data_IF_913131316892
#
_entry.id   IF_913131316892
#
_cell.length_a   1.000
_cell.length_b   1.000
_cell.length_c   1.000
_cell.angle_alpha   90.00
_cell.angle_beta   90.00
_cell.angle_gamma   90.00
#
_symmetry.space_group_name_H-M   'P 1'
#
loop_
_entity.id
_entity.type
_entity.pdbx_description
1 polymer ?
#
# COMPACT_ATOMS: atom_id res chain seq x y z
N UNK A 1 6.34 2.08 10.84
CA UNK A 1 5.72 1.12 11.40
C UNK A 1 5.99 -0.26 9.88
N UNK A 2 5.27 -1.70 10.39
CA UNK A 2 5.10 -2.76 9.40
C UNK A 2 3.81 -3.19 9.56
N UNK A 3 3.22 -3.26 8.22
CA UNK A 3 2.11 -3.69 7.95
C UNK A 3 2.19 -5.29 7.26
N UNK A 4 1.76 -5.88 7.42
CA UNK A 4 1.59 -7.38 6.35
C UNK A 4 0.56 -7.31 6.20
N UNK A 5 -0.08 -7.43 4.58
CA UNK A 5 -0.75 -8.13 3.97
C UNK A 5 -0.93 -7.69 2.27
N UNK A 6 -1.80 -7.74 1.47
CA UNK A 6 -1.72 -7.84 -0.01
C UNK A 6 -2.11 -6.92 -0.64
N UNK A 7 -0.78 -6.72 -1.39
CA UNK A 7 -0.53 -5.66 -2.74
C UNK A 7 -1.92 -5.58 -3.70
N UNK A 8 -2.48 -4.59 -3.93
CA UNK A 8 -3.15 -4.80 -5.31
C UNK A 8 -2.92 -2.85 -5.82
N UNK A 9 -3.45 -2.93 -7.24
CA UNK A 9 -3.62 -1.76 -7.69
C UNK A 9 -4.92 -1.74 -7.85
N UNK A 10 -5.49 -0.79 -7.82
CA UNK A 10 -6.74 -0.37 -7.65
C UNK A 10 -6.67 0.93 -8.90
N UNK A 11 -7.54 0.55 -9.90
CA UNK A 11 -8.17 1.76 -11.33
C UNK A 11 -9.05 2.24 -10.75
N UNK A 12 -8.62 3.55 -10.18
CA UNK A 12 -9.81 4.58 -9.76
C UNK A 12 -8.92 5.82 -9.60
N UNK A 13 -9.42 6.79 -10.79
CA UNK A 13 -9.19 8.64 -10.82
C UNK A 13 -7.65 8.36 -11.41
N UNK A 14 -6.93 7.79 -11.90
CA UNK A 14 -5.67 7.35 -12.21
C UNK A 14 -4.79 5.98 -11.48
N UNK A 15 -5.15 5.52 -10.74
CA UNK A 15 -4.68 4.50 -10.14
C UNK A 15 -4.22 5.09 -8.73
N UNK A 16 -4.25 3.84 -7.80
CA UNK A 16 -3.60 3.65 -6.63
C UNK A 16 -2.92 2.51 -6.08
N UNK A 17 -1.85 2.52 -5.55
CA UNK A 17 -1.52 1.30 -4.83
C UNK A 17 -2.11 0.91 -3.52
N UNK A 18 -2.82 -0.35 -2.92
CA UNK A 18 -3.64 -0.47 -1.70
C UNK A 18 -2.90 -1.08 -1.04
N UNK A 19 -2.45 -1.14 0.29
CA UNK A 19 -2.34 -2.61 1.20
C UNK A 19 -3.60 -2.81 1.26
N UNK A 20 -4.44 -4.37 1.36
CA UNK A 20 -5.60 -4.47 2.45
C UNK A 20 -4.64 -5.28 3.45
N UNK A 21 -4.43 -5.03 4.44
CA UNK A 21 -4.06 -5.60 5.94
C UNK A 21 -4.62 -6.57 6.33
N UNK A 22 -3.80 -7.49 7.02
CA UNK A 22 -4.53 -9.00 7.82
C UNK A 22 -5.73 -8.59 8.69
N UNK A 23 -5.34 -7.34 9.57
CA UNK A 23 -6.39 -6.90 10.26
C UNK A 23 -7.43 -6.01 9.66
N UNK A 24 -7.96 -6.35 7.72
CA UNK A 24 -8.79 -5.48 7.30
C UNK A 24 -8.59 -3.83 6.89
N UNK A 25 -7.48 -3.59 7.22
CA UNK A 25 -7.44 -2.43 7.32
C UNK A 25 -6.88 -1.99 5.82
N UNK A 26 -7.16 -0.97 5.04
CA UNK A 26 -7.01 -0.49 3.56
C UNK A 26 -5.91 1.23 3.70
N UNK A 27 -5.21 0.32 3.55
CA UNK A 27 -3.86 2.02 2.91
C UNK A 27 -3.94 2.04 1.80
N UNK A 28 -3.41 3.59 1.35
CA UNK A 28 -3.39 3.89 0.18
C UNK A 28 -1.57 4.25 0.21
N UNK A 29 -0.82 2.82 -0.63
CA UNK A 29 0.49 2.56 -0.45
C UNK A 29 1.25 4.25 -1.59
N UNK A 30 1.95 4.90 -1.20
CA UNK A 30 2.95 6.11 -1.81
C UNK A 30 4.23 5.68 -1.88
N UNK A 31 4.80 5.97 -2.96
CA UNK A 31 6.43 5.75 -3.28
C UNK A 31 6.61 4.33 -3.76
N UNK A 32 8.17 4.03 -3.90
CA UNK A 32 8.47 2.69 -4.27
C UNK A 32 7.36 1.88 -5.58
N UNK A 33 7.23 2.53 -6.60
CA UNK A 33 5.80 2.04 -8.07
C UNK A 33 6.51 0.33 -8.43
N UNK A 34 8.22 0.79 -8.30
CA UNK A 34 8.83 -0.53 -9.06
C UNK A 34 8.24 -1.65 -8.24
N UNK A 35 8.66 -1.46 -7.08
CA UNK A 35 8.29 -2.55 -6.02
C UNK A 35 6.67 -3.03 -5.75
N UNK A 36 5.95 -2.53 -5.72
CA UNK A 36 4.56 -2.41 -5.60
C UNK A 36 4.01 -3.25 -6.71
N UNK A 37 4.69 -2.77 -7.82
CA UNK A 37 4.23 -3.16 -9.49
C UNK A 37 5.05 -4.89 -8.98
N UNK A 38 6.17 -4.93 -9.07
CA UNK A 38 6.60 -6.14 -8.98
C UNK A 38 6.00 -7.01 -7.74
N UNK A 39 5.38 -6.56 -6.79
CA UNK A 39 4.80 -7.19 -5.35
C UNK A 39 3.29 -7.49 -5.78
N UNK A 40 2.15 -7.15 -6.97
CA UNK A 40 0.97 -6.97 -6.88
C UNK A 40 0.42 -8.09 -7.06
N UNK A 41 -0.66 -8.58 -6.05
CA UNK A 41 -1.10 -9.79 -6.18
C UNK A 41 -0.74 -10.81 -4.95
N UNK A 42 0.84 -10.28 -4.30
CA UNK A 42 1.58 -11.19 -3.59
C UNK A 42 1.13 -10.62 -1.52
N UNK A 43 1.18 -11.62 -1.25
CA UNK A 43 1.38 -11.38 -0.12
C UNK A 43 2.66 -10.61 0.54
N UNK A 44 2.80 -9.84 1.10
CA UNK A 44 3.83 -8.62 1.90
C UNK A 44 4.00 -8.50 2.55
N UNK A 45 5.19 -7.88 3.96
CA UNK A 45 5.31 -7.18 4.79
C UNK A 45 6.09 -5.85 4.08
N UNK A 46 5.41 -4.49 4.19
CA UNK A 46 5.48 -3.23 4.20
C UNK A 46 5.94 -2.69 5.38
N UNK A 47 7.56 -2.09 5.56
CA UNK A 47 7.44 -1.13 5.91
C UNK A 47 7.55 0.32 5.36
N UNK A 48 7.02 1.25 6.27
CA UNK A 48 7.05 2.71 5.72
C UNK A 48 6.70 3.67 7.43
N UNK A 49 6.47 4.51 6.83
CA UNK A 49 5.81 5.90 7.85
C UNK A 49 4.30 6.06 7.35
N UNK A 50 2.78 6.63 8.28
CA UNK A 50 1.88 7.23 8.31
C UNK A 50 2.42 8.74 7.69
N UNK A 51 1.41 8.88 6.66
CA UNK A 51 1.70 10.78 6.35
C UNK A 51 0.13 11.30 6.83
N UNK A 52 0.35 12.54 6.90
CA UNK A 52 -1.06 13.43 7.43
C UNK A 52 -1.48 13.42 6.09
N UNK A 53 -2.67 12.72 5.74
CA UNK A 53 -3.13 12.84 4.32
C UNK A 53 -4.04 11.75 4.44
N UNK A 54 -5.63 11.66 3.67
CA UNK A 54 -6.45 11.00 3.30
C UNK A 54 -5.76 10.58 1.59
N UNK A 55 -5.55 9.01 1.46
CA UNK A 55 -5.41 8.73 -0.10
C UNK A 55 -6.47 9.36 -1.20
N UNK A 56 -5.75 9.26 -2.30
CA UNK A 56 -6.64 9.56 -3.33
C UNK A 56 -8.43 8.84 -3.69
N UNK A 57 -9.33 9.74 -3.59
CA UNK A 57 -10.55 9.45 -3.36
C UNK A 57 -11.20 8.51 -2.05
N UNK A 58 -10.20 9.22 -0.99
CA UNK A 58 -10.63 9.19 0.89
C UNK A 58 -10.48 7.68 0.72
N UNK A 59 -9.15 6.82 -0.31
CA UNK A 59 -9.28 5.62 -0.05
C UNK A 59 -9.00 4.67 1.51
N UNK A 60 -8.64 5.56 2.70
CA UNK A 60 -7.82 5.19 3.56
C UNK A 60 -6.63 5.97 3.82
N UNK A 61 -6.12 5.37 4.79
CA UNK A 61 -4.88 6.40 5.36
C UNK A 61 -3.52 6.18 4.24
N UNK A 62 -2.64 7.03 4.29
CA UNK A 62 -1.63 7.12 3.11
C UNK A 62 -0.31 5.91 4.10
N UNK A 63 0.10 5.20 3.96
CA UNK A 63 1.46 4.94 4.22
C UNK A 63 2.53 4.69 3.21
N UNK A 64 3.84 5.83 3.68
CA UNK A 64 5.01 5.92 2.55
C UNK A 64 5.65 4.82 3.06
N UNK A 65 5.85 4.42 1.39
CA UNK A 65 6.74 2.77 1.64
C UNK A 65 8.08 3.13 1.35
N UNK A 66 8.95 2.51 2.96
CA UNK A 66 10.50 2.70 2.65
C UNK A 66 11.18 0.91 2.28
N UNK A 67 9.88 0.13 2.70
CA UNK A 67 10.55 -1.09 1.74
C UNK A 67 9.44 -1.91 1.99
N UNK A 68 9.45 -2.98 0.87
CA UNK A 68 8.67 -4.07 0.38
C UNK A 68 9.34 -5.68 0.45
N UNK A 69 8.64 -6.41 0.90
CA UNK A 69 9.05 -7.57 1.43
C UNK A 69 7.87 -8.69 1.07
N UNK A 70 8.50 -9.67 -0.16
CA UNK A 70 7.33 -10.55 -0.14
C UNK A 70 7.37 -12.01 0.87
N UNK A 71 6.34 -12.69 1.08
CA UNK A 71 6.28 -13.55 2.31
C UNK A 71 6.01 -14.84 1.39
#
# INVERSE_FOLDING_TARGET
MKVTGTVEFVDLEGGLWRLTADDGTRYTLIGSKGDLKSAKGARVEVEGSLDEGFGIGMSGPQLRVSRVRKL
#
